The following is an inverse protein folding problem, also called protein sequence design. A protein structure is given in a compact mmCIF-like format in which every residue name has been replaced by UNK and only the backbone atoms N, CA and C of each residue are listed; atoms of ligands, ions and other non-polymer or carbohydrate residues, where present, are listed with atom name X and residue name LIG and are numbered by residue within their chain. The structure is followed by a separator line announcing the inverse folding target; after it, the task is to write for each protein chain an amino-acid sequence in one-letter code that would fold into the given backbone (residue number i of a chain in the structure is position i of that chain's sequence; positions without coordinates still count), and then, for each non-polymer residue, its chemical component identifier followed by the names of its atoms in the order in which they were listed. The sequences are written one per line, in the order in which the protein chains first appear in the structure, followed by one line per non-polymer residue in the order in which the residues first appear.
data_IF_578082053893
#
_entry.id   IF_578082053893
#
_cell.length_a   1.000
_cell.length_b   1.000
_cell.length_c   1.000
_cell.angle_alpha   90.00
_cell.angle_beta   90.00
_cell.angle_gamma   90.00
#
_symmetry.space_group_name_H-M   'P 1'
#
loop_
_entity.id
_entity.type
_entity.pdbx_description
1 polymer ?
#
# COMPACT_ATOMS: atom_id res chain seq x y z
N UNK A 1 -7.67 -29.55 1.14
CA UNK A 1 -6.64 -29.06 0.32
C UNK A 1 -5.71 -28.11 0.87
N UNK A 2 -4.31 -28.31 1.64
CA UNK A 2 -3.02 -27.65 1.99
C UNK A 2 -3.24 -26.30 1.44
N UNK A 3 -3.49 -25.69 1.65
CA UNK A 3 -3.15 -24.05 0.98
C UNK A 3 -1.91 -23.70 1.48
N UNK A 4 -1.19 -23.68 0.29
CA UNK A 4 0.08 -23.63 0.14
C UNK A 4 0.37 -21.64 1.17
N UNK A 5 1.06 -22.07 1.89
CA UNK A 5 1.74 -20.25 2.98
C UNK A 5 1.55 -19.26 2.13
N UNK A 6 0.76 -18.14 2.12
CA UNK A 6 1.19 -17.03 1.77
C UNK A 6 2.83 -16.24 1.99
N UNK A 7 3.49 -16.18 1.45
CA UNK A 7 4.90 -15.77 1.47
C UNK A 7 4.80 -14.18 1.47
N UNK A 8 3.93 -13.53 0.59
CA UNK A 8 4.59 -12.67 -0.53
C UNK A 8 2.89 -11.93 -0.86
N UNK A 9 2.87 -10.61 -1.00
CA UNK A 9 1.48 -9.86 -1.72
C UNK A 9 1.54 -10.56 -3.20
N UNK A 10 3.45 -10.40 -3.53
CA UNK A 10 3.18 -11.24 -5.52
C UNK A 10 2.46 -12.68 -5.47
N UNK A 11 2.80 -13.35 -4.43
CA UNK A 11 2.19 -14.93 -4.34
C UNK A 11 0.69 -15.32 -4.00
N UNK A 12 0.47 -14.05 -3.53
CA UNK A 12 -1.28 -13.97 -3.46
C UNK A 12 -1.84 -13.21 -4.72
N UNK A 13 -1.35 -12.14 -5.20
CA UNK A 13 -1.27 -11.81 -6.67
C UNK A 13 -0.89 -12.15 -7.59
N UNK A 14 -0.56 -13.10 -8.21
CA UNK A 14 0.41 -13.62 -9.22
C UNK A 14 0.11 -12.65 -10.92
N UNK A 15 -1.04 -12.18 -11.03
CA UNK A 15 -1.46 -11.79 -12.20
C UNK A 15 -1.36 -10.24 -12.35
N UNK A 16 -0.84 -9.58 -10.70
CA UNK A 16 -0.96 -8.04 -10.44
C UNK A 16 0.62 -8.18 -9.99
N UNK A 17 0.94 -6.46 -10.68
CA UNK A 17 2.77 -6.41 -10.48
C UNK A 17 2.61 -5.97 -8.77
N UNK A 18 3.60 -6.46 -8.19
CA UNK A 18 4.39 -6.17 -6.84
C UNK A 18 5.58 -5.30 -6.77
N UNK A 19 5.29 -4.10 -6.23
CA UNK A 19 6.45 -3.60 -6.21
C UNK A 19 7.09 -2.79 -4.63
N UNK A 20 8.23 -3.12 -4.02
CA UNK A 20 8.62 -3.27 -2.65
C UNK A 20 8.93 -1.30 -2.94
N UNK A 21 8.23 -1.13 -1.73
CA UNK A 21 8.51 0.91 -1.53
C UNK A 21 10.18 0.79 -0.92
N UNK A 22 10.84 0.28 -0.84
CA UNK A 22 12.25 0.07 -0.06
C UNK A 22 13.26 -0.61 -0.87
N UNK A 23 14.18 -0.13 -1.35
CA UNK A 23 15.27 -1.64 -1.27
C UNK A 23 15.58 -2.20 -0.51
N UNK A 24 16.17 -1.04 0.76
CA UNK A 24 16.98 -1.39 1.60
C UNK A 24 15.91 -1.25 3.42
N UNK A 25 14.84 -0.96 3.46
CA UNK A 25 14.52 -0.77 4.90
C UNK A 25 15.05 -1.44 6.19
N UNK A 26 15.02 -0.34 6.84
CA UNK A 26 15.88 -0.27 8.09
C UNK A 26 15.03 -1.21 8.75
N UNK A 27 15.34 -2.44 9.45
CA UNK A 27 14.20 -3.69 10.37
C UNK A 27 14.58 -3.37 11.57
N UNK A 28 13.78 -3.77 12.60
CA UNK A 28 13.72 -3.52 14.09
C UNK A 28 14.06 -5.50 14.01
N UNK A 29 15.00 -6.00 14.78
CA UNK A 29 15.27 -7.57 14.82
C UNK A 29 14.29 -7.95 15.52
N UNK A 30 12.98 -7.48 16.50
CA UNK A 30 12.33 -8.06 16.84
C UNK A 30 11.21 -8.58 15.96
N UNK A 31 10.77 -7.74 15.09
CA UNK A 31 9.99 -7.78 13.84
C UNK A 31 10.18 -9.20 12.63
N UNK A 32 8.88 -9.79 12.45
CA UNK A 32 8.83 -11.05 12.20
C UNK A 32 7.99 -10.91 10.77
N UNK A 33 7.69 -10.13 9.39
CA UNK A 33 6.89 -10.21 8.51
C UNK A 33 6.25 -11.52 8.23
N UNK A 34 4.75 -11.31 8.34
CA UNK A 34 3.97 -12.63 8.41
C UNK A 34 2.36 -12.42 7.70
N UNK A 35 2.21 -13.15 6.55
CA UNK A 35 0.78 -12.99 6.03
C UNK A 35 0.21 -14.33 6.88
N UNK A 36 -1.28 -13.99 7.05
CA UNK A 36 -2.02 -14.52 7.42
C UNK A 36 -3.49 -14.69 6.79
N UNK A 37 -4.02 -15.75 6.10
CA UNK A 37 -5.62 -15.91 6.00
C UNK A 37 -6.36 -16.18 7.01
N UNK A 38 -6.75 -14.99 8.03
CA UNK A 38 -7.69 -14.76 8.83
C UNK A 38 -9.17 -15.45 8.45
N UNK A 39 -9.84 -16.33 7.44
CA UNK A 39 -11.07 -16.75 7.09
C UNK A 39 -10.84 -17.88 6.77
N UNK A 40 -11.21 -19.44 7.33
CA UNK A 40 -10.92 -20.42 6.89
C UNK A 40 -11.96 -20.89 5.62
N UNK A 41 -12.82 -20.21 5.10
CA UNK A 41 -13.73 -20.10 4.01
C UNK A 41 -13.08 -19.58 2.68
N UNK A 42 -12.46 -20.13 1.96
CA UNK A 42 -11.55 -19.88 0.74
C UNK A 42 -12.22 -19.15 -0.26
N UNK A 43 -13.67 -19.02 0.09
CA UNK A 43 -14.51 -18.41 -0.74
C UNK A 43 -14.53 -16.62 -0.70
N UNK A 44 -14.39 -16.02 0.71
CA UNK A 44 -13.73 -15.10 1.48
C UNK A 44 -12.70 -14.88 1.78
N UNK A 45 -12.04 -14.56 1.26
CA UNK A 45 -10.48 -14.79 1.83
C UNK A 45 -10.47 -13.32 2.36
N UNK A 46 -9.72 -13.62 3.77
CA UNK A 46 -9.62 -12.69 4.58
C UNK A 46 -7.68 -12.25 4.94
N UNK A 47 -7.32 -12.16 4.24
CA UNK A 47 -5.53 -12.04 4.16
C UNK A 47 -4.95 -10.90 4.75
N UNK A 48 -4.56 -10.86 5.66
CA UNK A 48 -3.69 -9.76 6.53
C UNK A 48 -2.15 -9.27 6.43
N UNK A 49 -1.36 -8.44 6.55
CA UNK A 49 0.32 -8.78 6.86
C UNK A 49 -0.04 -8.18 8.15
N UNK A 50 0.91 -8.36 9.16
CA UNK A 50 1.32 -8.50 10.51
C UNK A 50 2.88 -8.13 10.03
N UNK A 51 3.52 -6.85 11.21
CA UNK A 51 5.04 -6.70 11.70
C UNK A 51 5.57 -6.39 10.19
N UNK A 52 4.93 -5.57 9.40
CA UNK A 52 5.32 -5.30 8.01
C UNK A 52 6.62 -4.90 8.31
N UNK A 53 7.67 -5.00 7.68
CA UNK A 53 8.85 -4.87 7.35
C UNK A 53 9.61 -4.52 6.00
N UNK A 54 8.82 -5.00 4.62
CA UNK A 54 9.09 -4.32 3.83
C UNK A 54 7.42 -4.17 2.81
N UNK A 55 6.90 -2.94 3.49
CA UNK A 55 5.95 -2.70 2.50
C UNK A 55 6.10 -2.45 1.20
N UNK A 56 4.83 -2.72 0.48
CA UNK A 56 4.58 -2.80 -0.97
C UNK A 56 3.48 -2.25 -1.94
N UNK A 57 3.24 -2.25 -2.63
CA UNK A 57 2.47 -1.68 -3.77
C UNK A 57 1.45 -3.03 -4.72
N UNK A 58 0.50 -3.39 -4.58
CA UNK A 58 -0.18 -4.18 -5.76
C UNK A 58 -0.96 -3.41 -6.59
N UNK A 59 -0.71 -3.46 -7.72
CA UNK A 59 -1.32 -2.42 -9.12
C UNK A 59 -1.98 -3.57 -9.61
N UNK A 60 -3.14 -2.93 -9.29
CA UNK A 60 -5.34 -3.41 -10.09
C UNK A 60 -4.99 -2.71 -10.95
N UNK A 61 -4.96 -3.11 -12.56
CA UNK A 61 -5.12 -2.28 -13.49
C UNK A 61 -7.01 -2.66 -13.97
N UNK A 62 -7.53 -1.86 -14.44
CA UNK A 62 -8.65 -1.93 -14.62
C UNK A 62 -8.75 -2.34 -16.39
N UNK A 63 -9.42 -3.23 -17.10
CA UNK A 63 -9.90 -3.53 -18.39
C UNK A 63 -10.01 -2.32 -19.51
N UNK A 64 -10.57 -1.37 -18.77
CA UNK A 64 -11.11 0.08 -19.64
C UNK A 64 -10.80 1.13 -18.64
N UNK A 65 -9.61 1.99 -18.96
CA UNK A 65 -9.25 2.92 -17.99
C UNK A 65 -9.60 4.17 -18.36
N UNK A 66 -10.52 4.83 -17.15
CA UNK A 66 -10.74 6.18 -17.33
C UNK A 66 -10.14 7.34 -16.81
N UNK A 67 -8.89 6.81 -16.41
CA UNK A 67 -7.54 7.59 -16.52
C UNK A 67 -7.33 8.49 -15.32
N UNK A 68 -8.07 7.62 -14.15
CA UNK A 68 -7.60 8.24 -12.74
C UNK A 68 -7.02 6.88 -11.47
N UNK A 69 -5.83 7.37 -11.01
CA UNK A 69 -5.49 6.22 -9.98
C UNK A 69 -6.02 6.66 -8.46
N UNK A 70 -5.41 5.57 -7.78
CA UNK A 70 -5.88 5.62 -6.42
C UNK A 70 -5.05 5.19 -5.36
N UNK A 71 -4.41 5.61 -4.92
CA UNK A 71 -3.54 4.85 -4.01
C UNK A 71 -4.56 4.92 -2.67
N UNK A 72 -4.62 3.45 -2.60
CA UNK A 72 -5.38 2.66 -1.21
C UNK A 72 -4.70 2.37 -0.43
N UNK A 73 -4.69 2.77 1.15
CA UNK A 73 -4.37 2.40 2.47
C UNK A 73 -5.36 1.81 3.00
N UNK A 74 -5.60 -0.16 2.96
CA UNK A 74 -6.33 -0.23 3.85
C UNK A 74 -6.44 -0.58 5.59
N UNK A 75 -7.02 -0.68 6.04
CA UNK A 75 -7.00 -0.16 7.42
C UNK A 75 -6.90 -1.89 8.42
N UNK A 76 -6.85 -1.67 9.56
CA UNK A 76 -6.57 -2.88 10.35
C UNK A 76 -5.37 -1.99 11.69
N UNK A 77 -6.18 -1.01 12.33
CA UNK A 77 -6.21 -0.42 13.81
C UNK A 77 -4.91 -0.50 13.95
N UNK A 78 -4.02 0.04 12.93
CA UNK A 78 -2.09 -0.30 13.18
C UNK A 78 -1.40 -1.47 13.94
N UNK A 79 -2.58 -2.36 13.57
CA UNK A 79 -1.47 -4.12 14.22
C UNK A 79 -1.60 -4.98 12.89
N UNK A 80 -1.75 -4.44 11.72
CA UNK A 80 -1.83 -5.13 10.45
C UNK A 80 -2.68 -3.98 9.51
N UNK A 81 -2.18 -4.87 8.46
CA UNK A 81 -2.86 -4.35 6.90
C UNK A 81 -3.90 -5.10 6.90
N UNK A 82 -5.06 -5.63 6.39
CA UNK A 82 -6.55 -5.68 6.15
C UNK A 82 -6.54 -6.15 4.23
N UNK A 83 -5.77 -6.88 3.59
CA UNK A 83 -5.37 -6.94 2.16
C UNK A 83 -6.35 -7.18 1.64
N UNK A 84 -7.13 -7.84 2.08
CA UNK A 84 -8.21 -8.83 0.93
C UNK A 84 -10.18 -7.72 1.20
N UNK A 85 -10.26 -7.68 2.21
CA UNK A 85 -11.66 -6.77 2.86
C UNK A 85 -11.86 -5.35 2.42
N UNK A 86 -10.80 -4.44 2.42
CA UNK A 86 -10.70 -3.44 2.65
C UNK A 86 -9.59 -2.68 1.40
N UNK A 87 -8.63 -3.84 0.80
CA UNK A 87 -7.57 -3.59 -0.08
C UNK A 87 -8.39 -4.31 -1.63
N UNK A 88 -7.87 -5.40 -1.87
CA UNK A 88 -8.85 -6.80 -2.80
C UNK A 88 -10.04 -6.01 -3.27
N UNK A 89 -11.08 -6.37 -2.61
CA UNK A 89 -12.50 -6.03 -2.88
C UNK A 89 -12.91 -4.71 -2.89
N UNK A 90 -11.77 -3.48 -2.21
CA UNK A 90 -12.27 -2.35 -2.90
C UNK A 90 -11.81 -2.01 -4.46
N UNK A 91 -10.58 -2.32 -4.54
CA UNK A 91 -9.78 -2.29 -5.78
C UNK A 91 -10.14 -3.21 -6.80
N UNK A 92 -11.20 -4.01 -6.64
CA UNK A 92 -12.12 -4.78 -7.56
C UNK A 92 -13.22 -3.88 -8.46
N UNK A 93 -13.80 -3.52 -7.08
CA UNK A 93 -15.29 -2.57 -7.65
C UNK A 93 -14.77 -1.04 -8.42
N UNK A 94 -13.22 -0.37 -7.56
CA UNK A 94 -13.26 0.39 -8.50
C UNK A 94 -12.59 0.35 -9.89
N UNK A 95 -11.88 -0.99 -10.08
CA UNK A 95 -11.09 -0.72 -11.58
C UNK A 95 -12.66 -1.50 -12.89
N UNK A 96 -13.74 -2.04 -11.95
CA UNK A 96 -15.05 -1.82 -12.70
C UNK A 96 -15.62 -0.99 -12.79
N UNK A 97 -15.22 0.10 -12.25
CA UNK A 97 -15.69 2.00 -12.51
C UNK A 97 -14.22 2.11 -13.54
N UNK A 98 -13.32 1.75 -14.03
CA UNK A 98 -12.22 2.06 -14.89
C UNK A 98 -11.31 2.74 -14.05
N UNK A 99 -10.63 2.65 -12.71
CA UNK A 99 -9.60 3.22 -11.79
C UNK A 99 -8.56 1.87 -12.17
N UNK A 100 -7.78 3.24 -11.92
CA UNK A 100 -6.08 1.70 -11.60
C UNK A 100 -6.30 2.43 -9.68
N UNK A 101 -6.19 0.99 -9.73
CA UNK A 101 -5.84 1.20 -7.78
C UNK A 101 -4.56 0.76 -7.46
N UNK A 102 -3.54 1.29 -6.72
CA UNK A 102 -2.52 0.80 -6.11
C UNK A 102 -2.68 0.45 -4.51
N UNK A 103 -2.91 -0.93 -4.32
CA UNK A 103 -3.29 -1.40 -2.90
C UNK A 103 -1.70 -1.34 -1.79
N UNK A 104 -1.54 -0.44 -0.90
CA UNK A 104 -0.43 -0.77 -0.02
C UNK A 104 -0.92 -1.42 1.10
N UNK A 105 0.91 -1.89 1.21
CA UNK A 105 1.15 -2.20 2.86
C UNK A 105 1.65 -1.39 3.01
N UNK A 106 1.70 -1.13 4.67
CA UNK A 106 2.37 0.12 5.04
C UNK A 106 3.08 -0.40 6.54
N UNK A 107 3.76 -0.40 7.56
CA UNK A 107 5.06 -0.45 8.45
C UNK A 107 3.98 0.31 9.83
N UNK A 108 3.93 -0.44 10.95
CA UNK A 108 3.03 0.21 12.18
C UNK A 108 3.55 1.54 12.57
N UNK A 109 3.14 2.37 13.34
CA UNK A 109 3.93 3.61 14.00
C UNK A 109 4.50 3.05 15.45
N UNK A 110 4.35 1.69 16.18
CA UNK A 110 4.57 1.49 17.12
C UNK A 110 5.43 0.24 17.20
N UNK A 111 6.14 -0.19 16.37
CA UNK A 111 6.88 -1.29 16.27
C UNK A 111 8.47 -0.89 16.24
N UNK A 112 8.25 0.88 16.48
CA UNK A 112 10.32 0.62 16.73
C UNK A 112 10.80 0.80 15.45
N UNK A 113 10.29 1.11 14.33
CA UNK A 113 10.88 1.61 12.96
C UNK A 113 11.63 3.13 12.84
N UNK A 114 12.19 2.90 12.15
CA UNK A 114 13.46 4.14 12.31
C UNK A 114 12.68 5.58 12.23
N UNK A 115 11.35 5.68 11.72
CA UNK A 115 10.74 7.14 11.58
C UNK A 115 9.63 7.07 12.94
N UNK A 116 9.60 5.86 14.05
CA UNK A 116 8.42 6.15 14.86
C UNK A 116 7.29 6.18 14.41
N UNK A 117 6.23 7.15 15.11
CA UNK A 117 5.04 7.27 14.94
C UNK A 117 4.51 7.84 13.22
N UNK A 118 5.94 8.18 12.50
CA UNK A 118 5.86 9.20 11.34
C UNK A 118 5.68 8.22 10.23
N UNK A 119 6.32 6.81 10.74
CA UNK A 119 6.34 5.70 9.42
C UNK A 119 6.00 5.24 8.55
N UNK A 120 3.86 5.34 9.10
CA UNK A 120 3.03 5.20 7.94
C UNK A 120 3.03 5.93 7.31
N UNK A 121 2.89 7.54 7.41
CA UNK A 121 3.42 8.79 6.44
C UNK A 121 4.63 8.70 5.79
N UNK A 122 6.02 8.46 6.24
CA UNK A 122 6.76 7.81 5.10
C UNK A 122 6.48 6.99 3.95
N UNK A 123 6.17 5.41 4.38
CA UNK A 123 5.87 4.83 3.29
C UNK A 123 4.85 5.59 2.53
N UNK A 124 3.62 6.29 2.93
CA UNK A 124 2.33 6.81 1.90
C UNK A 124 3.30 7.83 0.85
N UNK A 125 4.16 8.28 1.40
CA UNK A 125 5.07 9.62 1.06
C UNK A 125 5.46 8.83 -0.43
N UNK A 126 6.35 7.84 -0.09
CA UNK A 126 7.31 7.25 -0.86
C UNK A 126 6.45 6.28 -1.80
N UNK A 127 5.34 5.74 -1.43
CA UNK A 127 4.02 5.10 -2.27
C UNK A 127 3.56 6.35 -3.61
N UNK A 128 3.30 6.90 -3.34
CA UNK A 128 2.84 8.46 -4.00
C UNK A 128 3.83 8.55 -4.73
N UNK A 129 4.86 8.55 -4.66
CA UNK A 129 5.97 8.91 -5.32
C UNK A 129 6.87 8.06 -6.47
N UNK A 130 6.60 6.54 -6.09
CA UNK A 130 6.88 5.30 -6.56
C UNK A 130 5.84 5.52 -8.04
N UNK A 131 4.50 5.57 -7.43
CA UNK A 131 3.46 5.51 -8.10
C UNK A 131 3.46 6.14 -9.17
N UNK A 132 3.49 7.99 -8.75
CA UNK A 132 3.50 8.64 -10.33
C UNK A 132 5.15 8.18 -10.99
N UNK A 133 6.35 7.48 -10.82
CA UNK A 133 7.19 7.15 -11.80
C UNK A 133 6.69 6.04 -12.70
N UNK A 134 5.47 5.15 -11.85
CA UNK A 134 5.45 4.21 -13.25
C UNK A 134 4.97 4.31 -14.51
N UNK A 135 5.23 3.59 -15.16
CA UNK A 135 5.43 4.39 -16.84
C UNK A 135 3.81 4.04 -17.11
N UNK A 136 3.14 3.48 -16.30
CA UNK A 136 1.51 3.57 -16.56
C UNK A 136 0.78 4.69 -16.10
N UNK A 137 1.58 5.62 -15.41
CA UNK A 137 1.44 6.86 -14.37
C UNK A 137 1.36 8.11 -15.63
N UNK A 138 1.90 7.63 -16.40
CA UNK A 138 1.61 8.94 -17.84
C UNK A 138 0.69 8.67 -18.50
N UNK A 139 -0.08 7.78 -18.67
CA UNK A 139 -1.86 7.62 -19.20
C UNK A 139 -3.04 7.90 -17.73
N UNK A 140 -2.29 8.40 -16.74
CA UNK A 140 -3.54 8.90 -15.31
C UNK A 140 -3.52 10.52 -15.49
N UNK A 141 -4.47 11.41 -15.64
CA UNK A 141 -4.60 12.30 -15.29
C UNK A 141 -4.74 12.96 -14.02
N UNK A 142 -4.81 12.20 -13.13
CA UNK A 142 -4.46 12.24 -11.87
C UNK A 142 -4.49 11.36 -10.52
N UNK A 143 -4.08 11.18 -9.45
CA UNK A 143 -4.05 10.37 -8.25
C UNK A 143 -4.11 10.70 -6.96
N UNK A 144 -5.51 10.06 -6.76
CA UNK A 144 -6.21 10.47 -5.28
C UNK A 144 -5.85 9.40 -4.47
N UNK A 145 -5.99 9.75 -2.81
CA UNK A 145 -6.00 8.97 -1.81
C UNK A 145 -7.35 8.06 -1.77
N UNK A 146 -7.61 6.83 -0.91
CA UNK A 146 -8.19 6.34 -0.85
C UNK A 146 -7.65 5.33 1.12
N UNK A 147 -8.20 5.59 1.54
CA UNK A 147 -8.63 4.95 2.80
C UNK A 147 -9.58 4.43 3.93
N UNK A 148 -9.35 3.47 4.96
CA UNK A 148 -10.35 3.25 5.85
C UNK A 148 -9.54 2.86 6.82
N UNK A 149 -9.97 2.85 8.51
CA UNK A 149 -9.95 3.20 9.56
C UNK A 149 -8.57 3.99 9.48
N UNK A 150 -7.85 2.72 10.65
CA UNK A 150 -6.30 3.13 10.26
C UNK A 150 -5.35 3.45 9.08
N UNK A 151 -5.82 3.11 8.21
CA UNK A 151 -5.48 3.27 6.55
C UNK A 151 -6.12 4.46 6.32
N UNK A 152 -7.24 4.85 6.19
CA UNK A 152 -7.89 6.22 6.80
C UNK A 152 -7.30 7.42 7.25
N UNK A 153 -6.48 7.53 8.49
CA UNK A 153 -5.69 7.69 9.06
C UNK A 153 -4.33 8.14 8.29
N UNK A 154 -3.92 6.94 7.79
CA UNK A 154 -2.96 7.30 6.62
C UNK A 154 -2.96 8.13 5.57
N UNK A 155 -4.48 7.70 5.09
CA UNK A 155 -4.60 8.92 4.02
C UNK A 155 -5.04 9.94 4.24
N UNK A 156 -5.12 10.80 5.27
CA UNK A 156 -5.21 11.88 6.09
C UNK A 156 -4.15 12.50 5.96
N UNK A 157 -3.34 11.75 6.73
CA UNK A 157 -1.95 12.18 7.44
C UNK A 157 -0.99 12.64 5.98
N UNK A 158 -1.42 11.92 5.13
CA UNK A 158 -0.65 11.81 3.53
C UNK A 158 -1.12 13.32 2.87
N UNK A 159 -2.63 13.22 3.11
CA UNK A 159 -3.10 14.59 2.36
C UNK A 159 -2.58 16.16 3.00
N UNK A 160 -2.58 15.52 4.33
CA UNK A 160 -2.07 16.61 5.29
C UNK A 160 -0.88 17.56 5.56
N UNK A 161 -0.05 16.57 5.26
CA UNK A 161 1.20 16.01 5.88
C UNK A 161 2.56 15.85 4.65
N UNK A 162 1.64 15.86 3.18
CA UNK A 162 2.81 15.29 2.54
C UNK A 162 3.73 15.88 2.07
N UNK A 163 4.55 17.15 2.46
CA UNK A 163 5.39 18.18 2.49
C UNK A 163 6.75 17.99 3.50
N UNK A 164 6.25 17.22 5.08
CA UNK A 164 6.53 16.85 6.01
C UNK A 164 8.15 16.12 5.46
N UNK A 165 9.61 16.37 5.56
CA UNK A 165 10.70 15.73 5.49
C UNK A 165 10.71 14.75 6.68
N UNK A 166 10.10 13.38 6.65
CA UNK A 166 10.35 12.63 7.61
C UNK A 166 11.75 11.80 7.36
N UNK A 167 12.26 11.60 6.35
CA UNK A 167 13.22 10.72 5.52
C UNK A 167 13.94 10.93 4.61
N UNK A 168 15.08 11.02 4.49
CA UNK A 168 16.31 11.51 3.24
C UNK A 168 15.92 11.75 1.86
N UNK A 169 15.82 12.21 1.16
CA UNK A 169 16.19 11.81 -0.62
C UNK A 169 17.01 10.38 -0.50
N UNK A 170 16.08 9.26 -1.01
CA UNK A 170 17.07 8.32 -1.54
C UNK A 170 17.47 7.69 -2.75
N UNK A 171 16.71 8.29 -3.61
CA UNK A 171 16.30 7.85 -5.31
C UNK A 171 15.68 9.40 -5.80
N UNK A 172 15.99 9.25 -7.26
CA UNK A 172 14.99 9.51 -8.08
C UNK A 172 13.48 10.48 -7.71
N UNK A 173 12.35 9.09 -7.33
CA UNK A 173 11.42 9.17 -6.62
C UNK A 173 10.89 10.15 -6.01
N UNK A 174 12.09 11.07 -4.92
CA UNK A 174 11.90 12.26 -4.24
C UNK A 174 12.06 13.50 -4.60
N UNK A 175 12.25 13.06 -6.46
CA UNK A 175 12.06 14.69 -6.86
C UNK A 175 10.59 14.97 -7.28
N UNK A 176 9.51 13.83 -6.92
CA UNK A 176 8.20 14.13 -7.44
C UNK A 176 7.67 14.14 -6.11
N UNK A 177 6.24 14.90 -6.17
CA UNK A 177 5.79 15.30 -5.04
C UNK A 177 4.65 14.36 -4.52
N UNK A 178 4.91 14.02 -3.34
CA UNK A 178 4.03 12.91 -2.54
C UNK A 178 2.30 13.51 -2.78
N UNK A 179 2.38 15.01 -3.09
CA UNK A 179 0.58 15.03 -2.77
C UNK A 179 -0.14 15.04 -3.40
N UNK A 180 -1.23 14.34 -3.31
CA UNK A 180 -2.41 13.91 -3.84
C UNK A 180 -3.56 14.59 -4.51
N UNK A 181 -2.97 14.02 -5.62
CA UNK A 181 -4.55 15.32 -6.40
C UNK A 181 -6.16 14.91 -5.53
N UNK A 182 -6.66 14.53 -4.68
CA UNK A 182 -7.62 14.25 -4.40
C UNK A 182 -8.01 13.48 -3.16
#
# INVERSE_FOLDING_TARGET
MHVAPITSLQTSFPEHPVLPLWSEPQIPSHLVQSYQERNPNELLPDRAVFEITHPEIVVFEPEQSNGIGILLMPGGGYQRVSVDKEGVDSARVLNQAGFTVFVMTYRMPNEGHEFGAWTPLADAQRAMRLVRQLPLASHLSSIGVLGFSAGGHVAASLATNHALDIYPLQDEAERVSAKPDF
#
